data_IF_654058115750
#
_entry.id   IF_654058115750
#
_cell.length_a   1.000
_cell.length_b   1.000
_cell.length_c   1.000
_cell.angle_alpha   90.00
_cell.angle_beta   90.00
_cell.angle_gamma   90.00
#
_symmetry.space_group_name_H-M   'P 1'
#
loop_
_entity.id
_entity.type
_entity.pdbx_description
1 polymer ?
#
# COMPACT_ATOMS: atom_id res chain seq x y z
N UNK A 1 38.03 3.82 -17.79
CA UNK A 1 37.92 3.96 -16.47
C UNK A 1 36.11 3.78 -16.59
N UNK A 2 35.35 2.36 -16.83
CA UNK A 2 34.25 2.45 -17.87
C UNK A 2 33.61 0.98 -17.56
N UNK A 3 32.63 1.23 -16.24
CA UNK A 3 32.36 -0.34 -15.94
C UNK A 3 31.27 -0.73 -14.88
N UNK A 4 30.80 0.82 -14.25
CA UNK A 4 30.43 0.80 -12.85
C UNK A 4 29.10 1.29 -13.39
N UNK A 5 28.37 1.93 -14.46
CA UNK A 5 27.67 2.29 -14.45
C UNK A 5 26.42 1.19 -14.94
N UNK A 6 26.67 0.40 -15.76
CA UNK A 6 26.27 -0.86 -16.16
C UNK A 6 25.26 -1.84 -15.27
N UNK A 7 25.71 -2.09 -13.40
CA UNK A 7 25.75 -2.91 -13.03
C UNK A 7 24.66 -2.34 -11.85
N UNK A 8 24.55 -0.87 -11.25
CA UNK A 8 23.99 -0.31 -10.44
C UNK A 8 22.26 -0.17 -11.42
N UNK A 9 22.62 0.64 -12.64
CA UNK A 9 21.00 0.80 -13.37
C UNK A 9 20.00 -0.86 -13.63
N UNK A 10 21.42 -2.15 -13.47
CA UNK A 10 20.29 -3.34 -13.49
C UNK A 10 19.49 -3.55 -12.14
N UNK A 11 20.84 -3.16 -11.20
CA UNK A 11 19.83 -3.50 -9.48
C UNK A 11 19.02 -2.81 -9.29
N UNK A 12 18.83 -1.27 -9.94
CA UNK A 12 18.03 -0.61 -9.87
C UNK A 12 16.68 -0.96 -10.22
N UNK A 13 16.67 -1.54 -11.55
CA UNK A 13 15.29 -1.90 -12.02
C UNK A 13 14.94 -3.00 -11.53
N UNK A 14 15.24 -3.74 -11.18
CA UNK A 14 14.80 -5.21 -10.31
C UNK A 14 13.58 -4.44 -9.37
N UNK A 15 12.34 -5.60 -9.54
CA UNK A 15 11.42 -5.24 -8.42
C UNK A 15 11.81 -5.19 -7.26
N UNK A 16 11.73 -4.28 -6.63
CA UNK A 16 12.28 -4.28 -5.06
C UNK A 16 11.04 -4.72 -3.91
N UNK A 17 11.23 -5.81 -3.52
CA UNK A 17 10.46 -6.61 -2.97
C UNK A 17 10.40 -6.17 -1.28
N UNK A 18 8.96 -5.07 -1.74
CA UNK A 18 8.50 -4.56 -0.24
C UNK A 18 7.26 -5.01 -0.02
N UNK A 19 7.79 -5.20 1.83
CA UNK A 19 6.55 -5.47 2.33
C UNK A 19 5.22 -4.30 2.35
N UNK A 20 4.26 -4.45 1.97
CA UNK A 20 2.89 -4.31 1.59
C UNK A 20 1.86 -3.95 2.98
N UNK A 21 1.69 -2.88 3.93
CA UNK A 21 0.86 -2.42 4.84
C UNK A 21 -0.77 -3.00 4.27
N UNK A 22 -1.03 -3.78 4.85
CA UNK A 22 -2.44 -3.90 4.68
C UNK A 22 -2.86 -3.84 5.94
N UNK A 23 -4.72 -2.66 5.07
CA UNK A 23 -5.95 -2.49 6.32
C UNK A 23 -6.77 -3.09 6.42
N UNK A 24 -7.84 -3.70 7.17
CA UNK A 24 -9.17 -3.92 6.75
C UNK A 24 -9.96 -2.56 7.01
N UNK A 25 -10.94 -2.50 5.83
CA UNK A 25 -11.93 -1.31 5.82
C UNK A 25 -13.23 -2.09 6.01
N UNK A 26 -13.43 -1.24 7.81
CA UNK A 26 -14.75 -1.64 8.33
C UNK A 26 -15.57 -0.66 8.17
N UNK A 27 -16.92 -1.31 7.82
CA UNK A 27 -17.88 0.37 7.81
C UNK A 27 -19.15 -0.89 7.81
N UNK A 28 -20.05 0.18 8.86
CA UNK A 28 -20.81 -0.20 9.64
C UNK A 28 -20.83 -1.77 10.50
N UNK A 29 -19.50 -1.82 11.12
CA UNK A 29 -18.97 -3.02 12.12
C UNK A 29 -18.42 -3.83 10.96
N UNK A 30 -19.13 -4.00 9.68
CA UNK A 30 -18.15 -5.20 8.95
C UNK A 30 -17.30 -4.79 7.93
N UNK A 31 -16.02 -6.04 7.54
CA UNK A 31 -14.98 -6.05 7.18
C UNK A 31 -15.38 -5.95 6.00
N UNK A 32 -15.30 -5.03 5.11
CA UNK A 32 -15.72 -4.87 3.53
C UNK A 32 -14.62 -5.43 2.51
N UNK A 33 -13.20 -5.12 3.01
CA UNK A 33 -12.14 -5.55 2.41
C UNK A 33 -11.20 -5.29 2.95
N UNK A 34 -9.90 -5.80 2.24
CA UNK A 34 -8.53 -5.44 2.64
C UNK A 34 -7.88 -3.98 1.51
N UNK A 35 -7.00 -2.95 2.24
CA UNK A 35 -6.65 -1.97 1.34
C UNK A 35 -5.26 -1.60 1.40
N UNK A 36 -4.04 -1.49 0.63
CA UNK A 36 -2.83 -1.50 0.79
C UNK A 36 -2.42 0.02 -0.04
N UNK A 37 -1.27 0.89 0.28
CA UNK A 37 -0.81 1.90 -0.15
C UNK A 37 0.61 1.52 -1.03
N UNK A 38 0.80 2.29 -2.18
CA UNK A 38 2.38 1.70 -2.87
C UNK A 38 3.24 2.46 -1.57
N UNK A 39 3.32 3.54 -0.98
CA UNK A 39 3.90 4.84 0.07
C UNK A 39 3.78 3.64 1.35
N UNK A 40 2.88 3.03 1.54
CA UNK A 40 2.49 1.92 3.10
C UNK A 40 2.37 2.39 4.08
N UNK A 41 1.59 4.23 3.61
CA UNK A 41 0.83 5.34 4.63
C UNK A 41 -0.52 5.06 4.60
N UNK A 42 -0.91 5.44 6.12
CA UNK A 42 -2.40 5.02 6.39
C UNK A 42 -3.04 6.21 5.52
N UNK A 43 -2.79 7.22 5.42
CA UNK A 43 -3.41 8.73 4.98
C UNK A 43 -3.75 8.50 3.51
N UNK A 44 -2.82 7.33 3.10
CA UNK A 44 -2.54 7.58 1.39
C UNK A 44 -4.15 6.20 1.07
N UNK A 45 -4.08 5.23 1.69
CA UNK A 45 -5.26 4.30 1.61
C UNK A 45 -6.61 4.82 1.98
N UNK A 46 -6.23 5.60 3.08
CA UNK A 46 -7.73 6.18 3.66
C UNK A 46 -8.07 7.45 2.55
N UNK A 47 -7.46 8.12 1.85
CA UNK A 47 -7.77 8.77 0.69
C UNK A 47 -8.87 7.98 -0.20
N UNK A 48 -7.96 6.69 -0.34
CA UNK A 48 -8.67 6.02 -1.74
C UNK A 48 -9.78 5.50 -1.18
N UNK A 49 -10.10 4.85 0.30
CA UNK A 49 -11.12 4.60 0.27
C UNK A 49 -12.20 6.02 0.63
N UNK A 50 -12.00 6.89 1.11
CA UNK A 50 -12.85 7.89 0.93
C UNK A 50 -13.21 8.02 -0.32
N UNK A 51 -12.58 7.96 -1.13
CA UNK A 51 -13.03 8.68 -2.94
C UNK A 51 -14.12 7.52 -3.21
N UNK A 52 -13.56 6.02 -3.04
CA UNK A 52 -14.38 4.85 -2.80
C UNK A 52 -15.70 4.68 -2.87
N UNK A 53 -15.70 5.21 -1.52
CA UNK A 53 -16.88 4.97 -0.58
C UNK A 53 -17.42 6.41 -0.23
N UNK A 54 -17.66 7.44 -1.01
CA UNK A 54 -18.12 8.79 -0.32
C UNK A 54 -19.56 8.81 0.41
N UNK A 55 -18.92 9.67 1.31
CA UNK A 55 -20.20 10.12 1.95
C UNK A 55 -20.07 8.64 3.39
N UNK A 56 -19.55 7.77 3.13
CA UNK A 56 -19.42 6.59 4.51
C UNK A 56 -18.70 6.59 5.54
N UNK A 57 -18.63 6.44 6.86
CA UNK A 57 -17.81 6.65 7.75
C UNK A 57 -17.43 5.13 7.86
N UNK A 58 -15.77 4.73 7.77
CA UNK A 58 -15.19 4.04 7.54
C UNK A 58 -13.85 4.08 8.57
N UNK A 59 -13.57 3.02 8.79
CA UNK A 59 -12.30 2.91 10.07
C UNK A 59 -11.48 2.07 8.94
N UNK A 60 -10.28 2.28 9.67
CA UNK A 60 -9.07 1.06 8.88
C UNK A 60 -8.38 0.81 10.13
N UNK A 61 -8.52 -0.85 10.10
CA UNK A 61 -7.86 -1.85 11.02
C UNK A 61 -6.55 -2.38 10.23
N UNK A 62 -5.50 -2.15 11.41
CA UNK A 62 -4.06 -2.78 10.31
C UNK A 62 -4.25 -4.74 10.75
N UNK A 63 -4.06 -5.33 9.33
CA UNK A 63 -4.50 -6.20 9.16
C UNK A 63 -2.87 -7.06 8.99
N UNK A 64 -2.57 -6.94 8.42
CA UNK A 64 -1.34 -7.59 8.48
C UNK A 64 -0.04 -6.83 7.10
N UNK A 65 1.43 -7.69 7.59
CA UNK A 65 2.11 -6.98 6.36
C UNK A 65 2.20 -8.21 5.25
N UNK A 66 1.77 -7.97 4.02
CA UNK A 66 2.09 -8.81 2.90
C UNK A 66 3.45 -8.58 2.03
N UNK A 67 3.91 -9.96 1.89
CA UNK A 67 5.36 -9.36 0.84
C UNK A 67 5.02 -9.45 -0.15
#
# INVERSE_FOLDING_TARGET
MEKVTSVNGFIGSLPKIRKRRIWNVVIDGQVVQGVGATDNRKSTAEAYIAKKYPGQKFTLIFREWKI
#
